data_IF_626176243228
#
_entry.id   IF_626176243228
#
_cell.length_a   1.000
_cell.length_b   1.000
_cell.length_c   1.000
_cell.angle_alpha   90.00
_cell.angle_beta   90.00
_cell.angle_gamma   90.00
#
_symmetry.space_group_name_H-M   'P 1'
#
loop_
_entity.id
_entity.type
_entity.pdbx_description
1 polymer ?
#
# COMPACT_ATOMS: atom_id res chain seq x y z
N UNK A 1 -2.01 0.08 -21.39
CA UNK A 1 -2.85 -0.34 -20.72
C UNK A 1 -2.58 0.87 -19.19
N UNK A 2 -2.62 1.83 -19.05
CA UNK A 2 -2.12 2.96 -18.40
C UNK A 2 -2.76 3.19 -17.42
N UNK A 3 -2.19 3.88 -16.52
CA UNK A 3 -3.20 4.46 -15.23
C UNK A 3 -4.63 5.69 -15.36
N UNK A 4 -4.31 5.68 -16.45
CA UNK A 4 -5.72 6.74 -16.82
C UNK A 4 -6.64 6.10 -17.35
N UNK A 5 -6.52 4.94 -18.31
CA UNK A 5 -7.32 4.10 -18.91
C UNK A 5 -8.55 3.88 -17.64
N UNK A 6 -9.87 4.16 -18.36
CA UNK A 6 -11.30 4.19 -17.72
C UNK A 6 -11.61 2.79 -17.50
N UNK A 7 -12.19 2.27 -16.64
CA UNK A 7 -13.30 1.30 -16.57
C UNK A 7 -14.59 1.50 -17.74
N UNK A 8 -15.71 0.37 -16.98
CA UNK A 8 -16.59 0.78 -18.13
C UNK A 8 -17.89 1.86 -17.54
N UNK A 9 -17.67 2.03 -16.24
CA UNK A 9 -18.12 3.04 -15.04
C UNK A 9 -17.52 4.01 -15.14
N UNK A 10 -16.56 4.29 -16.01
CA UNK A 10 -16.07 5.35 -16.02
C UNK A 10 -14.45 6.39 -14.45
N UNK A 11 -14.14 5.02 -14.19
CA UNK A 11 -12.85 4.70 -13.03
C UNK A 11 -11.96 4.37 -13.48
N UNK A 12 -10.76 5.22 -13.12
CA UNK A 12 -9.23 4.91 -13.23
C UNK A 12 -8.53 3.88 -12.46
N UNK A 13 -7.61 3.58 -12.49
CA UNK A 13 -7.36 2.70 -12.31
C UNK A 13 -7.28 2.29 -10.39
N UNK A 14 -6.73 3.66 -10.09
CA UNK A 14 -6.57 4.19 -8.84
C UNK A 14 -7.58 4.11 -7.33
N UNK A 15 -8.60 5.17 -8.50
CA UNK A 15 -10.22 4.76 -7.74
C UNK A 15 -10.47 3.78 -7.76
N UNK A 16 -10.62 2.50 -8.32
CA UNK A 16 -10.99 1.11 -8.34
C UNK A 16 -10.36 0.60 -7.51
N UNK A 17 -8.74 0.94 -6.99
CA UNK A 17 -8.10 0.56 -6.00
C UNK A 17 -8.29 1.32 -4.91
N UNK A 18 -8.75 2.14 -4.47
CA UNK A 18 -9.21 2.78 -3.30
C UNK A 18 -10.33 2.27 -2.70
N UNK A 19 -11.39 2.30 -3.90
CA UNK A 19 -12.63 1.63 -3.67
C UNK A 19 -12.49 0.12 -2.79
N UNK A 20 -11.63 -0.41 -3.54
CA UNK A 20 -11.51 -2.35 -3.35
C UNK A 20 -11.06 -2.17 -1.78
N UNK A 21 -10.17 -1.49 -1.25
CA UNK A 21 -9.25 -1.26 0.11
C UNK A 21 -10.84 -0.67 1.07
N UNK A 22 -11.39 0.44 0.75
CA UNK A 22 -12.33 0.80 1.06
C UNK A 22 -13.55 -0.19 1.84
N UNK A 23 -13.72 -0.65 0.51
CA UNK A 23 -15.41 -1.86 0.88
C UNK A 23 -15.01 -3.03 1.26
N UNK A 24 -13.61 -3.80 1.17
CA UNK A 24 -12.84 -4.59 2.22
C UNK A 24 -12.22 -4.21 3.26
N UNK A 25 -12.27 -3.34 3.97
CA UNK A 25 -11.66 -3.18 4.92
C UNK A 25 -12.22 -3.71 6.36
N UNK A 26 -11.39 -4.72 7.10
CA UNK A 26 -11.67 -5.47 8.27
C UNK A 26 -12.08 -4.76 9.18
N UNK A 27 -12.99 -4.91 10.10
CA UNK A 27 -13.22 -4.17 11.33
C UNK A 27 -12.74 -3.98 12.42
N UNK A 28 -10.85 -4.41 12.68
CA UNK A 28 -10.09 -4.48 13.25
C UNK A 28 -8.87 -3.61 12.04
N UNK A 29 -8.77 -3.35 11.07
CA UNK A 29 -8.11 -2.43 9.98
C UNK A 29 -7.44 -3.28 9.67
N UNK A 30 -6.26 -3.28 8.36
CA UNK A 30 -5.34 -4.22 7.80
C UNK A 30 -4.21 -3.92 8.35
N UNK A 31 -3.92 -5.50 8.56
CA UNK A 31 -1.94 -5.75 8.87
C UNK A 31 -1.10 -5.89 7.72
N UNK A 32 -0.56 -4.20 7.49
CA UNK A 32 -0.03 -3.88 6.01
C UNK A 32 1.72 -4.26 6.47
N UNK A 33 1.86 -5.35 5.87
CA UNK A 33 2.95 -5.88 5.26
C UNK A 33 4.06 -5.55 4.97
N UNK A 34 5.01 -4.19 5.56
CA UNK A 34 5.88 -3.11 4.33
C UNK A 34 6.97 -4.13 4.34
N UNK A 35 7.68 -4.08 3.04
CA UNK A 35 9.31 -4.33 3.09
C UNK A 35 10.22 -3.83 2.20
N UNK A 36 9.43 -2.57 2.10
CA UNK A 36 10.28 -1.51 1.22
C UNK A 36 10.10 -1.37 0.13
N UNK A 37 9.95 -2.60 -0.59
CA UNK A 37 9.61 -2.78 -1.83
C UNK A 37 8.70 -2.27 -2.92
N UNK A 38 8.33 -2.33 -4.04
CA UNK A 38 7.76 -0.88 -5.02
C UNK A 38 6.30 -1.06 -4.72
N UNK A 39 5.95 -2.43 -4.21
CA UNK A 39 4.66 -3.01 -4.28
C UNK A 39 3.96 -2.44 -2.59
N UNK A 40 4.75 -2.59 -2.05
CA UNK A 40 4.36 -2.58 -0.13
C UNK A 40 4.38 -1.01 0.20
N UNK A 41 5.63 -0.01 -0.56
CA UNK A 41 5.24 1.18 -0.94
C UNK A 41 3.57 1.92 -1.66
N UNK A 42 3.47 1.16 -2.69
CA UNK A 42 2.53 1.45 -3.16
C UNK A 42 1.21 1.41 -2.96
N UNK A 43 0.88 0.06 -1.98
CA UNK A 43 -0.15 -0.51 -0.68
C UNK A 43 0.00 0.80 0.54
N UNK A 44 1.68 1.22 0.82
CA UNK A 44 1.40 2.21 2.11
C UNK A 44 0.57 3.28 1.36
N UNK A 45 0.63 3.85 0.48
CA UNK A 45 0.65 4.99 0.04
C UNK A 45 -0.95 5.29 -0.38
N UNK A 46 -1.41 3.77 -0.91
CA UNK A 46 -3.24 3.44 -1.02
C UNK A 46 -4.02 3.04 0.12
N UNK A 47 -3.11 2.41 1.44
CA UNK A 47 -4.51 2.45 2.08
C UNK A 47 -4.37 3.53 3.50
N UNK A 48 -3.19 4.60 2.84
CA UNK A 48 -2.97 6.42 3.36
C UNK A 48 -4.09 7.06 2.36
N UNK A 49 -4.52 7.04 1.40
CA UNK A 49 -5.17 7.58 0.58
C UNK A 49 -6.82 7.26 0.79
N UNK A 50 -6.83 6.07 0.81
CA UNK A 50 -8.11 5.48 1.04
C UNK A 50 -9.07 5.64 2.67
N UNK A 51 -8.12 5.82 3.51
CA UNK A 51 -8.58 6.12 4.78
C UNK A 51 -8.81 5.56 5.82
N UNK A 52 -8.47 4.01 5.50
CA UNK A 52 -8.77 2.96 6.03
C UNK A 52 -7.87 2.61 7.36
N UNK A 53 -8.01 1.94 8.19
CA UNK A 53 -7.13 1.83 9.50
C UNK A 53 -6.12 0.71 9.12
N UNK A 54 -4.90 1.01 9.28
CA UNK A 54 -3.80 -0.26 9.35
C UNK A 54 -2.61 0.34 9.88
N UNK A 55 -2.05 -0.91 10.11
CA UNK A 55 -0.70 -0.92 11.33
C UNK A 55 0.16 -1.50 10.29
N UNK A 56 1.36 -0.86 10.24
CA UNK A 56 2.54 -1.19 9.04
C UNK A 56 3.37 -1.88 9.74
N UNK A 57 4.11 -3.48 9.53
CA UNK A 57 4.99 -4.26 10.06
C UNK A 57 5.75 -4.36 8.99
N UNK A 58 7.02 -4.55 9.43
CA UNK A 58 8.53 -4.38 8.74
C UNK A 58 9.23 -5.80 9.78
N UNK A 59 9.22 -6.97 8.42
CA UNK A 59 10.42 -7.69 9.06
C UNK A 59 11.49 -7.57 8.80
N UNK A 60 12.39 -7.60 9.99
CA UNK A 60 14.11 -7.41 9.33
C UNK A 60 14.85 -8.62 9.36
N UNK A 61 14.73 -9.45 8.11
CA UNK A 61 15.21 -10.49 7.73
C UNK A 61 16.62 -10.76 8.10
N UNK A 62 17.59 -9.80 8.60
CA UNK A 62 19.01 -9.68 8.09
C UNK A 62 19.98 -9.77 7.58
N UNK A 63 19.43 -10.01 5.94
CA UNK A 63 20.02 -10.42 4.90
C UNK A 63 19.92 -9.03 3.52
N UNK A 64 18.68 -8.07 4.75
CA UNK A 64 18.66 -6.77 3.74
C UNK A 64 19.25 -6.26 3.72
N UNK A 65 20.14 -5.75 2.54
CA UNK A 65 21.27 -4.25 2.41
C UNK A 65 20.80 -3.42 3.14
N UNK A 66 22.16 -2.77 4.04
CA UNK A 66 21.99 -1.56 4.49
C UNK A 66 20.78 0.15 4.32
N UNK A 67 20.90 -0.14 2.36
CA UNK A 67 20.48 0.75 1.50
C UNK A 67 19.10 0.63 2.24
N UNK A 68 18.12 -0.41 1.97
CA UNK A 68 16.98 -0.82 2.18
C UNK A 68 16.41 -0.88 3.05
N UNK A 69 17.60 -0.76 4.52
CA UNK A 69 16.48 -0.49 6.02
C UNK A 69 16.71 0.57 5.97
N UNK A 70 17.77 1.57 5.34
CA UNK A 70 18.29 2.96 5.55
C UNK A 70 16.45 3.59 4.64
N UNK A 71 16.29 3.12 3.31
CA UNK A 71 15.40 3.54 3.14
C UNK A 71 13.73 3.15 3.78
N UNK A 72 13.71 2.21 3.80
CA UNK A 72 12.27 1.67 5.11
C UNK A 72 12.19 2.75 5.96
N UNK A 73 13.18 3.32 7.13
CA UNK A 73 13.29 4.03 7.63
C UNK A 73 12.79 5.41 7.13
N UNK A 74 12.67 5.94 6.05
CA UNK A 74 12.24 7.14 5.70
C UNK A 74 10.42 6.88 5.31
N UNK A 75 10.22 5.84 5.56
CA UNK A 75 8.84 5.65 5.45
C UNK A 75 7.90 6.12 6.95
N UNK A 76 6.67 6.49 7.29
CA UNK A 76 6.05 6.82 8.60
C UNK A 76 6.05 5.44 9.67
#
# INVERSE_FOLDING_TARGET
MGLTQLDFEGRNKIEVAIMRIQQFEPPEGYYLAFSGGKDSVVLLALAKEAGVRYDVHYSLTTIDPPELVRFIKTFP
#
